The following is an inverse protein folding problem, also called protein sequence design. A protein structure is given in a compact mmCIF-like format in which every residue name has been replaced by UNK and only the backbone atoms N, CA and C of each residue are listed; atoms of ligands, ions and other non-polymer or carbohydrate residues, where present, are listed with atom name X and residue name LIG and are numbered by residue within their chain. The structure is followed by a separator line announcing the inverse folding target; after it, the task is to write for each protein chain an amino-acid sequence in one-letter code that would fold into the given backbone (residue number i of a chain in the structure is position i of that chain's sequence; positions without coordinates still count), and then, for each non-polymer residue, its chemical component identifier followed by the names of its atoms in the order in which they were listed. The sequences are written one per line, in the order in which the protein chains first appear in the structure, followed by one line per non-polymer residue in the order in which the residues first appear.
data_IF_399242837318
#
_entry.id   IF_399242837318
#
_cell.length_a   1.000
_cell.length_b   1.000
_cell.length_c   1.000
_cell.angle_alpha   90.00
_cell.angle_beta   90.00
_cell.angle_gamma   90.00
#
_symmetry.space_group_name_H-M   'P 1'
#
loop_
_entity.id
_entity.type
_entity.pdbx_description
1 polymer ?
#
# COMPACT_ATOMS: atom_id res chain seq x y z
N UNK A 1 -3.38 14.75 13.85
CA UNK A 1 -3.39 13.48 13.12
C UNK A 1 -2.55 13.64 12.29
N UNK A 2 -1.67 12.44 11.14
CA UNK A 2 -0.67 12.68 10.20
C UNK A 2 -1.45 11.46 9.73
N UNK A 3 -1.28 11.96 8.73
CA UNK A 3 -1.61 10.15 7.32
C UNK A 3 -0.46 9.80 7.32
N UNK A 4 -0.34 8.45 6.96
CA UNK A 4 0.12 7.49 6.89
C UNK A 4 0.00 6.00 5.86
N UNK A 5 0.74 6.28 4.76
CA UNK A 5 0.74 4.79 3.82
C UNK A 5 1.48 3.49 4.04
N UNK A 6 0.62 2.55 4.27
CA UNK A 6 0.98 1.55 4.90
C UNK A 6 1.54 0.16 3.06
N UNK A 7 3.06 0.08 2.99
CA UNK A 7 3.47 -0.72 1.37
C UNK A 7 3.89 -2.32 2.33
N UNK A 8 4.00 -3.08 1.33
CA UNK A 8 4.54 -4.18 1.06
C UNK A 8 5.52 -4.53 -0.18
N UNK A 9 6.51 -4.65 -0.32
CA UNK A 9 7.34 -5.50 -1.48
C UNK A 9 7.32 -6.42 -1.50
N UNK A 10 7.00 -7.71 -0.69
CA UNK A 10 6.47 -8.89 -0.59
C UNK A 10 5.23 -9.33 -1.89
N UNK A 11 4.66 -8.38 -2.11
CA UNK A 11 3.15 -8.42 -2.93
C UNK A 11 3.78 -8.76 -4.27
N UNK A 12 2.78 -9.92 -4.52
CA UNK A 12 2.93 -10.66 -6.00
C UNK A 12 1.34 -10.70 -6.87
N UNK A 13 1.96 -10.37 -8.18
CA UNK A 13 0.39 -10.20 -8.96
C UNK A 13 0.45 -11.86 -9.70
N UNK A 14 -0.64 -12.10 -9.77
CA UNK A 14 -1.41 -13.06 -10.87
C UNK A 14 -2.11 -12.72 -12.20
N UNK A 15 -1.71 -12.81 -12.84
CA UNK A 15 -2.79 -11.93 -14.12
C UNK A 15 -3.93 -12.69 -13.97
N UNK A 16 -4.93 -12.11 -14.93
CA UNK A 16 -6.50 -12.88 -14.64
C UNK A 16 -6.21 -14.07 -15.86
N UNK A 17 -6.47 -14.66 -15.41
CA UNK A 17 -6.53 -16.26 -15.73
C UNK A 17 -5.15 -16.91 -16.26
N UNK A 18 -4.08 -16.22 -15.62
CA UNK A 18 -2.70 -17.14 -15.35
C UNK A 18 -3.19 -18.37 -14.81
N UNK A 19 -2.50 -19.27 -15.63
CA UNK A 19 -2.61 -20.79 -15.00
C UNK A 19 -0.74 -21.54 -14.60
N UNK A 20 -0.51 -20.36 -14.43
CA UNK A 20 1.35 -20.30 -13.37
C UNK A 20 1.27 -20.56 -12.12
N UNK A 21 1.77 -21.62 -11.60
CA UNK A 21 2.05 -21.35 -10.28
C UNK A 21 3.11 -20.90 -9.73
N UNK A 22 3.95 -20.03 -10.69
CA UNK A 22 4.64 -19.06 -10.40
C UNK A 22 3.99 -17.84 -11.02
N UNK A 23 4.16 -16.33 -10.03
CA UNK A 23 3.06 -15.08 -9.92
C UNK A 23 4.28 -14.44 -11.51
N UNK A 24 3.20 -13.78 -11.45
CA UNK A 24 3.46 -12.59 -12.98
C UNK A 24 4.41 -11.89 -13.12
N UNK A 25 4.53 -10.87 -11.69
CA UNK A 25 5.01 -10.06 -11.30
C UNK A 25 5.41 -9.78 -9.80
N UNK A 26 5.83 -9.45 -9.24
CA UNK A 26 6.65 -8.77 -8.34
C UNK A 26 6.01 -7.40 -8.09
N UNK A 27 5.57 -7.24 -7.22
CA UNK A 27 4.94 -5.49 -6.30
C UNK A 27 5.28 -5.31 -5.70
N UNK A 28 5.07 -3.70 -5.72
CA UNK A 28 4.88 -2.97 -4.69
C UNK A 28 3.61 -2.74 -4.37
N UNK A 29 2.86 -3.32 -3.05
CA UNK A 29 1.64 -3.53 -2.64
C UNK A 29 1.34 -2.23 -1.82
N UNK A 30 0.10 -1.73 -1.83
CA UNK A 30 -0.28 -0.95 -0.96
C UNK A 30 -1.27 -1.64 0.22
N UNK A 31 -0.74 -1.60 0.90
CA UNK A 31 -1.59 -2.02 2.14
C UNK A 31 -3.11 -1.16 2.57
N UNK A 32 -2.94 0.09 3.15
CA UNK A 32 -3.63 1.06 3.33
C UNK A 32 -3.33 2.59 4.06
N UNK A 33 -4.00 3.06 3.73
CA UNK A 33 -3.93 4.34 4.07
C UNK A 33 -4.74 5.05 5.69
N UNK A 34 -3.77 5.05 6.50
CA UNK A 34 -3.98 5.38 7.82
C UNK A 34 -3.92 6.97 8.80
N UNK A 35 -4.89 7.06 9.26
CA UNK A 35 -4.31 8.64 10.33
C UNK A 35 -3.41 7.62 11.62
N UNK A 36 -3.05 8.57 11.80
CA UNK A 36 -2.56 8.49 13.91
C UNK A 36 -1.45 9.81 14.00
N UNK A 37 -1.10 9.66 15.38
CA UNK A 37 -0.33 10.96 16.16
C UNK A 37 1.25 10.33 15.81
N UNK A 38 1.74 9.06 15.53
CA UNK A 38 2.47 8.76 15.10
C UNK A 38 2.38 7.45 14.14
N UNK A 39 3.55 6.56 13.95
CA UNK A 39 3.47 5.35 13.02
C UNK A 39 3.02 4.50 14.00
N UNK A 40 3.57 4.40 15.08
CA UNK A 40 3.00 2.79 16.09
C UNK A 40 1.84 3.16 15.98
N UNK A 41 0.73 4.17 16.54
CA UNK A 41 -0.70 4.05 16.95
C UNK A 41 -1.58 4.14 15.14
N UNK A 42 -0.44 4.76 14.01
CA UNK A 42 -1.03 4.44 12.95
C UNK A 42 -1.39 3.13 12.47
N UNK A 43 -0.18 2.02 12.58
CA UNK A 43 -0.06 0.58 12.27
C UNK A 43 -1.29 0.05 13.44
N UNK A 44 -1.30 0.55 14.68
CA UNK A 44 -2.25 0.03 15.90
C UNK A 44 -3.95 0.32 14.85
N UNK A 45 -3.93 1.03 14.74
CA UNK A 45 -5.30 1.53 13.61
C UNK A 45 -5.46 0.58 12.25
N UNK A 46 -4.44 0.42 11.38
CA UNK A 46 -4.43 -0.55 10.42
C UNK A 46 -4.61 -2.17 10.64
N UNK A 47 -4.56 -2.35 11.47
CA UNK A 47 -4.33 -3.48 11.98
C UNK A 47 -6.32 -4.05 12.64
N UNK A 48 -6.85 -2.90 13.34
CA UNK A 48 -7.67 -2.85 13.52
C UNK A 48 -8.98 -2.56 12.31
N UNK A 49 -8.72 -2.02 11.67
CA UNK A 49 -9.41 -1.68 9.74
C UNK A 49 -9.09 -3.31 9.21
N UNK A 50 -8.20 -3.75 9.06
CA UNK A 50 -8.15 -4.83 8.04
C UNK A 50 -6.99 -6.35 9.43
N UNK A 51 -8.28 -6.82 10.02
CA UNK A 51 -8.00 -7.97 10.86
C UNK A 51 -7.03 -9.19 9.82
N UNK A 52 -7.41 -9.15 8.23
CA UNK A 52 -6.93 -10.00 7.69
C UNK A 52 -5.13 -9.90 7.66
N UNK A 53 -4.61 -9.00 7.58
CA UNK A 53 -3.64 -8.58 7.52
C UNK A 53 -2.49 -9.79 8.16
N UNK A 54 -2.85 -9.95 9.48
CA UNK A 54 -2.28 -11.37 10.68
C UNK A 54 -2.22 -12.02 9.68
N UNK A 55 -3.10 -12.58 9.17
CA UNK A 55 -3.52 -13.87 8.32
C UNK A 55 -2.87 -14.14 7.45
N UNK A 56 -1.97 -13.10 6.51
CA UNK A 56 -1.18 -13.21 5.61
C UNK A 56 0.22 -13.50 5.73
N UNK A 57 0.83 -14.13 4.65
CA UNK A 57 2.39 -14.61 4.79
C UNK A 57 3.56 -13.63 4.80
N UNK A 58 2.91 -12.23 4.42
CA UNK A 58 4.01 -11.43 4.68
C UNK A 58 4.54 -11.15 5.88
N UNK A 59 5.81 -11.25 5.74
CA UNK A 59 6.81 -10.32 6.99
C UNK A 59 6.86 -9.18 7.44
N UNK A 60 7.24 -8.47 6.05
CA UNK A 60 7.35 -6.59 6.22
C UNK A 60 5.95 -5.66 5.92
N UNK A 61 6.02 -4.90 7.00
CA UNK A 61 5.01 -3.70 6.01
C UNK A 61 5.62 -2.81 6.35
N UNK A 62 6.25 -1.75 5.02
CA UNK A 62 6.61 -0.22 5.37
C UNK A 62 5.84 0.74 5.63
N UNK A 63 5.76 1.47 6.70
CA UNK A 63 4.85 2.50 7.17
C UNK A 63 5.91 4.29 6.73
N UNK A 64 4.94 4.81 5.78
CA UNK A 64 5.59 6.46 5.52
C UNK A 64 4.61 7.10 5.99
N UNK A 65 5.43 8.67 6.63
CA UNK A 65 4.37 9.49 6.69
C UNK A 65 4.06 10.54 5.19
N UNK A 66 2.91 10.83 4.82
CA UNK A 66 2.27 11.41 3.93
C UNK A 66 2.19 12.77 4.39
N UNK A 67 3.03 13.78 3.59
CA UNK A 67 3.72 15.41 3.85
C UNK A 67 2.60 16.07 3.70
N UNK A 68 1.59 15.46 3.25
CA UNK A 68 0.36 16.34 2.43
C UNK A 68 -1.00 15.75 3.02
N UNK A 69 -1.66 16.42 3.66
CA UNK A 69 -3.08 15.42 4.13
C UNK A 69 -4.15 15.79 2.96
N UNK A 70 -4.12 16.67 2.07
CA UNK A 70 -4.90 16.66 0.80
C UNK A 70 -3.99 15.95 -0.56
N UNK A 71 -3.20 15.02 0.07
CA UNK A 71 -2.52 14.15 -1.38
C UNK A 71 -3.09 14.08 -2.62
N UNK A 72 -4.53 13.51 -2.82
CA UNK A 72 -4.86 14.03 -4.03
C UNK A 72 -5.63 15.33 -4.38
N UNK A 73 -5.64 16.07 -4.25
CA UNK A 73 -5.89 17.14 -4.64
C UNK A 73 -4.37 18.18 -5.36
N UNK A 74 -3.34 17.47 -3.94
CA UNK A 74 -2.15 17.96 -4.24
C UNK A 74 -1.17 17.62 -5.25
N UNK A 75 -2.00 16.10 -5.66
CA UNK A 75 -0.95 15.01 -6.54
C UNK A 75 -0.77 15.89 -7.86
N UNK A 76 0.08 15.73 -8.44
CA UNK A 76 0.50 16.05 -9.80
C UNK A 76 0.41 14.47 -10.71
N UNK A 77 -0.94 14.77 -11.66
CA UNK A 77 -1.02 13.31 -12.86
C UNK A 77 -0.29 13.30 -13.66
N UNK A 78 0.23 12.75 -14.14
CA UNK A 78 0.52 11.89 -15.08
C UNK A 78 0.21 11.06 -16.34
N UNK A 79 -0.16 11.28 -17.81
CA UNK A 79 -1.19 10.78 -18.50
C UNK A 79 -0.12 10.04 -19.65
N UNK A 80 0.49 8.82 -19.33
CA UNK A 80 1.59 7.99 -20.20
C UNK A 80 1.02 8.29 -21.84
N UNK A 81 0.30 8.47 -22.30
CA UNK A 81 -0.81 8.69 -23.60
C UNK A 81 0.02 10.37 -23.98
N UNK A 82 0.40 10.79 -23.73
CA UNK A 82 1.01 12.43 -23.76
C UNK A 82 2.28 12.23 -23.92
N UNK A 83 3.31 11.07 -23.69
CA UNK A 83 4.51 11.25 -24.22
C UNK A 83 4.66 9.94 -25.03
N UNK A 84 3.85 9.92 -25.73
CA UNK A 84 3.74 8.80 -27.04
C UNK A 84 3.55 9.76 -28.43
#
# INVERSE_FOLDING_TARGET
MKNYIFITEEGVTYQPNSTSPEPDIENCQVIGFVKGNNEDEAFKNLKKENEYLLDTNFNEIICMELKNEDYYKKAKYFYLGEYK
#
